data_IF_229579645626
#
_entry.id   IF_229579645626
#
_cell.length_a   1.000
_cell.length_b   1.000
_cell.length_c   1.000
_cell.angle_alpha   90.00
_cell.angle_beta   90.00
_cell.angle_gamma   90.00
#
_symmetry.space_group_name_H-M   'P 1'
#
loop_
_entity.id
_entity.type
_entity.pdbx_description
1 polymer ?
#
# COMPACT_ATOMS: atom_id res chain seq x y z
N UNK A 1 13.05 -2.85 0.28
CA UNK A 1 11.75 -2.01 0.65
C UNK A 1 10.67 -1.86 0.64
N UNK A 2 9.91 -1.61 1.08
CA UNK A 2 8.48 -1.40 1.42
C UNK A 2 7.75 -0.41 0.47
N UNK A 3 6.76 -0.71 -0.08
CA UNK A 3 5.65 0.09 -0.90
C UNK A 3 4.39 -0.23 -0.45
N UNK A 4 4.08 0.66 0.72
CA UNK A 4 2.75 0.49 1.34
C UNK A 4 1.68 1.30 0.86
N UNK A 5 0.79 1.02 -0.11
CA UNK A 5 -0.22 1.54 -0.23
C UNK A 5 -1.50 1.50 0.76
N UNK A 6 -2.03 2.83 0.96
CA UNK A 6 -3.09 3.12 1.98
C UNK A 6 -4.49 3.96 0.95
N UNK A 7 -5.42 3.70 1.56
CA UNK A 7 -6.34 4.54 0.72
C UNK A 7 -7.98 3.76 1.28
N UNK A 8 -9.09 4.17 0.69
CA UNK A 8 -10.30 3.87 1.00
C UNK A 8 -10.18 2.69 -0.05
N UNK A 9 -11.73 1.71 -0.09
CA UNK A 9 -12.04 0.75 -1.08
C UNK A 9 -12.01 1.78 -2.57
N UNK A 10 -11.48 0.74 -3.74
CA UNK A 10 -11.39 1.66 -4.76
C UNK A 10 -10.97 2.89 -5.09
N UNK A 11 -10.08 3.10 -4.09
CA UNK A 11 -8.87 4.38 -4.51
C UNK A 11 -7.61 4.19 -5.43
N UNK A 12 -8.02 2.56 -6.02
CA UNK A 12 -6.85 2.58 -6.86
C UNK A 12 -5.51 1.54 -6.73
N UNK A 13 -5.37 1.34 -5.12
CA UNK A 13 -4.36 0.67 -4.42
C UNK A 13 -4.22 -0.68 -4.92
N UNK A 14 -4.97 -1.67 -5.32
CA UNK A 14 -4.08 -2.47 -5.59
C UNK A 14 -3.93 -2.52 -7.18
N UNK A 15 -4.82 -1.78 -8.08
CA UNK A 15 -4.56 -1.73 -9.41
C UNK A 15 -2.76 -1.02 -9.95
N UNK A 16 -3.01 0.63 -9.03
CA UNK A 16 -1.21 0.99 -8.88
C UNK A 16 -0.67 -0.03 -8.29
N UNK A 17 -0.16 -0.51 -7.15
CA UNK A 17 0.48 -1.35 -6.51
C UNK A 17 0.35 -2.85 -7.52
N UNK A 18 -0.34 -3.52 -7.92
CA UNK A 18 0.36 -4.44 -9.27
C UNK A 18 1.00 -3.90 -9.95
N UNK A 19 0.64 -2.83 -10.99
CA UNK A 19 1.71 -1.97 -11.64
C UNK A 19 2.88 -1.73 -11.26
N UNK A 20 3.04 -1.12 -10.19
CA UNK A 20 4.75 -1.04 -9.20
C UNK A 20 4.97 -2.07 -9.22
N UNK A 21 4.38 -3.63 -8.52
CA UNK A 21 4.67 -4.79 -8.30
C UNK A 21 5.51 -5.47 -9.83
N UNK A 22 4.87 -5.21 -11.01
CA UNK A 22 5.40 -5.60 -12.33
C UNK A 22 6.76 -4.46 -12.51
N UNK A 23 6.68 -3.21 -12.59
CA UNK A 23 7.52 -2.26 -12.61
C UNK A 23 9.00 -3.16 -12.13
N UNK A 24 8.91 -2.91 -10.84
CA UNK A 24 10.06 -3.76 -10.44
C UNK A 24 10.36 -4.47 -10.11
N UNK A 25 9.46 -6.26 -11.27
CA UNK A 25 10.10 -6.93 -11.23
C UNK A 25 10.92 -6.97 -12.85
N UNK A 26 10.60 -6.31 -13.54
CA UNK A 26 11.45 -6.00 -15.49
C UNK A 26 11.94 -5.06 -15.22
N UNK A 27 12.34 -4.03 -14.30
CA UNK A 27 13.56 -2.68 -13.85
C UNK A 27 14.56 -4.00 -13.84
N UNK A 28 15.80 -4.03 -14.31
CA UNK A 28 17.21 -4.82 -14.36
C UNK A 28 18.52 -4.04 -13.24
N UNK A 29 17.29 -2.91 -12.60
CA UNK A 29 18.23 -2.54 -11.39
C UNK A 29 18.63 -3.36 -10.38
N UNK A 30 17.57 -4.32 -10.14
CA UNK A 30 17.94 -5.09 -8.40
C UNK A 30 17.23 -6.33 -9.27
N UNK A 31 17.73 -7.02 -10.30
CA UNK A 31 17.77 -8.64 -10.25
C UNK A 31 18.19 -9.57 -9.45
N UNK A 32 18.65 -8.58 -8.73
CA UNK A 32 19.13 -9.93 -7.56
C UNK A 32 18.10 -10.00 -5.93
N UNK A 33 17.39 -8.91 -6.18
CA UNK A 33 15.66 -8.83 -5.30
C UNK A 33 14.67 -9.41 -5.94
N UNK A 34 14.28 -10.38 -5.14
CA UNK A 34 12.78 -10.43 -5.63
C UNK A 34 11.99 -9.86 -4.56
N UNK A 35 10.95 -9.35 -5.45
CA UNK A 35 9.37 -8.04 -5.65
C UNK A 35 8.41 -9.05 -4.95
N UNK A 36 7.32 -9.08 -3.97
CA UNK A 36 6.38 -9.28 -3.76
C UNK A 36 5.29 -8.32 -3.76
N UNK A 37 4.20 -8.93 -4.24
CA UNK A 37 2.56 -7.94 -3.63
C UNK A 37 1.80 -8.94 -3.14
N UNK A 38 1.47 -7.88 -1.81
CA UNK A 38 0.68 -8.00 -0.46
C UNK A 38 -0.81 -7.57 -0.65
N UNK A 39 -1.61 -8.20 -1.15
CA UNK A 39 -3.40 -7.42 -1.35
C UNK A 39 -3.99 -7.90 -0.23
N UNK A 40 -4.44 -6.62 0.42
CA UNK A 40 -5.94 -6.84 1.36
C UNK A 40 -6.64 -7.82 1.78
N UNK A 41 -7.47 -8.01 -0.07
CA UNK A 41 -8.61 -8.85 -0.25
C UNK A 41 -7.50 -10.54 0.05
N UNK A 42 -6.93 -10.29 -0.62
CA UNK A 42 -6.15 -11.69 -0.87
C UNK A 42 -5.55 -12.61 0.78
N UNK A 43 -4.68 -11.75 1.66
CA UNK A 43 -4.92 -11.71 2.70
C UNK A 43 -5.79 -12.14 3.48
N UNK A 44 -7.03 -11.27 3.32
CA UNK A 44 -8.11 -11.94 4.66
C UNK A 44 -8.70 -13.40 4.02
N UNK A 45 -8.70 -13.65 2.58
CA UNK A 45 -9.02 -14.84 1.88
C UNK A 45 -8.01 -16.28 2.62
N UNK A 46 -6.54 -15.80 2.75
CA UNK A 46 -5.55 -16.73 3.44
C UNK A 46 -5.85 -16.96 4.63
N UNK A 47 -5.80 -15.88 5.28
CA UNK A 47 -6.14 -16.19 7.19
C UNK A 47 -7.84 -16.16 7.42
N UNK A 48 -8.21 -16.41 6.27
CA UNK A 48 -9.98 -16.44 6.69
C UNK A 48 -10.29 -15.34 7.82
N UNK A 49 -10.04 -14.20 7.65
CA UNK A 49 -10.69 -13.14 8.62
C UNK A 49 -11.45 -12.58 7.90
N UNK A 50 -12.57 -12.81 8.40
CA UNK A 50 -14.32 -12.50 7.81
C UNK A 50 -14.64 -10.96 8.47
N UNK A 51 -14.30 -10.82 10.09
CA UNK A 51 -14.31 -9.57 10.51
C UNK A 51 -13.94 -8.25 9.81
N UNK A 52 -15.33 -7.84 9.92
CA UNK A 52 -14.80 -5.80 9.50
C UNK A 52 -15.44 -5.36 10.56
N UNK A 53 -15.25 -5.93 11.68
CA UNK A 53 -15.01 -4.56 13.16
C UNK A 53 -13.43 -3.75 12.92
N UNK A 54 -13.31 -2.85 13.91
CA UNK A 54 -12.39 -2.57 14.35
C UNK A 54 -11.39 -3.41 14.52
N UNK A 55 -11.50 -4.19 15.76
CA UNK A 55 -10.40 -5.21 15.77
C UNK A 55 -9.98 -6.36 14.69
N UNK A 56 -11.13 -6.68 13.87
CA UNK A 56 -10.71 -7.56 12.90
C UNK A 56 -9.89 -6.55 11.76
N UNK A 57 -10.45 -5.22 11.20
CA UNK A 57 -9.34 -4.60 10.76
C UNK A 57 -8.00 -3.76 11.20
N UNK A 58 -7.62 -4.36 12.31
CA UNK A 58 -6.38 -4.09 13.19
C UNK A 58 -5.90 -5.09 13.02
N UNK A 59 -6.29 -6.56 13.26
CA UNK A 59 -5.78 -7.84 13.28
C UNK A 59 -5.02 -7.90 11.86
N UNK A 60 -5.85 -7.58 10.69
CA UNK A 60 -5.23 -7.41 9.27
C UNK A 60 -4.46 -7.11 9.22
N UNK A 61 -3.86 -5.58 9.87
CA UNK A 61 -2.78 -4.40 9.67
C UNK A 61 -2.05 -4.91 10.07
N UNK A 62 -1.74 -5.88 11.26
CA UNK A 62 -0.68 -5.92 12.37
C UNK A 62 -0.32 -7.59 11.65
N UNK A 63 -0.77 -8.39 11.03
CA UNK A 63 -1.26 -10.05 10.13
C UNK A 63 0.02 -8.98 8.77
N UNK A 64 -0.99 -8.26 7.60
CA UNK A 64 0.20 -7.86 6.92
C UNK A 64 1.79 -7.14 7.38
N UNK A 65 1.89 -6.05 8.30
CA UNK A 65 3.11 -6.23 8.84
C UNK A 65 3.88 -6.86 8.98
N UNK A 66 3.52 -7.60 9.84
CA UNK A 66 4.79 -9.04 10.15
C UNK A 66 4.69 -9.63 9.30
N UNK A 67 3.83 -9.74 8.01
CA UNK A 67 4.50 -10.63 6.99
C UNK A 67 5.55 -10.45 5.94
N UNK A 68 5.20 -8.67 5.99
CA UNK A 68 5.53 -7.64 5.41
C UNK A 68 7.15 -7.35 5.68
N UNK A 69 7.27 -7.40 7.08
CA UNK A 69 8.64 -6.77 7.53
C UNK A 69 9.05 -8.54 7.63
N UNK A 70 8.74 -9.14 7.51
CA UNK A 70 8.94 -10.50 7.34
C UNK A 70 10.29 -10.96 5.85
N UNK A 71 9.11 -10.62 4.95
CA UNK A 71 9.61 -10.59 3.14
C UNK A 71 10.58 -9.45 3.24
N UNK A 72 10.58 -8.17 4.05
CA UNK A 72 11.59 -7.39 3.72
C UNK A 72 12.87 -7.79 4.34
N UNK A 73 12.95 -8.63 5.65
CA UNK A 73 14.22 -8.91 6.20
C UNK A 73 14.89 -10.29 5.79
N UNK A 74 14.13 -10.70 4.08
CA UNK A 74 14.91 -11.83 3.92
C UNK A 74 15.18 -11.03 2.41
N UNK A 75 15.61 -9.45 2.66
CA UNK A 75 16.65 -9.10 1.02
C UNK A 75 15.51 -8.54 0.22
N UNK A 76 13.84 -8.83 0.29
CA UNK A 76 12.81 -9.09 -0.90
C UNK A 76 12.51 -7.40 -0.73
N UNK A 77 11.78 -6.83 -1.77
CA UNK A 77 10.99 -5.65 -1.62
C UNK A 77 9.82 -6.30 -1.63
N UNK A 78 8.94 -5.02 -0.95
CA UNK A 78 7.61 -5.68 -0.92
C UNK A 78 6.50 -4.77 -1.23
N UNK A 79 5.01 -4.85 -1.98
CA UNK A 79 4.08 -4.05 -2.14
C UNK A 79 3.28 -4.93 -1.64
N UNK A 80 2.40 -3.42 -1.03
CA UNK A 80 1.44 -3.42 0.14
C UNK A 80 0.08 -3.09 -0.36
N UNK A 81 -0.95 -3.23 -0.56
CA UNK A 81 -1.84 -2.62 -0.91
C UNK A 81 -3.16 -2.78 0.15
N UNK A 82 -3.37 -2.22 1.26
CA UNK A 82 -4.16 -2.37 2.24
C UNK A 82 -4.89 -1.05 2.26
N UNK A 83 -6.01 -1.32 3.15
CA UNK A 83 -7.24 0.08 3.33
C UNK A 83 -6.81 0.63 4.48
N UNK A 84 -5.86 -0.02 5.53
CA UNK A 84 -5.11 0.32 6.70
C UNK A 84 -5.95 1.57 7.41
N UNK A 85 -7.22 1.63 7.67
CA UNK A 85 -7.66 2.80 8.33
C UNK A 85 -7.01 3.74 9.46
N UNK A 86 -6.25 3.10 10.41
CA UNK A 86 -5.72 3.30 11.34
C UNK A 86 -4.87 4.20 11.30
N UNK A 87 -4.35 5.45 11.72
CA UNK A 87 -3.06 6.09 11.10
C UNK A 87 -2.44 5.62 12.41
N UNK A 88 -2.03 5.47 13.70
CA UNK A 88 -1.33 5.59 14.98
C UNK A 88 -0.60 3.82 14.14
N UNK A 89 -1.48 2.77 13.34
CA UNK A 89 -0.84 1.27 13.58
C UNK A 89 0.16 1.81 12.18
N UNK A 90 0.18 2.78 10.90
CA UNK A 90 0.78 3.11 10.44
C UNK A 90 1.86 3.67 10.61
N UNK A 91 1.86 5.12 11.55
CA UNK A 91 2.73 5.49 12.08
C UNK A 91 4.17 4.85 12.88
N UNK A 92 3.67 3.69 13.79
CA UNK A 92 4.25 2.91 14.83
C UNK A 92 4.93 2.63 13.08
N UNK A 93 4.28 1.91 12.47
CA UNK A 93 5.37 0.69 11.47
C UNK A 93 6.26 1.19 10.38
N UNK A 94 5.83 2.53 10.17
CA UNK A 94 6.79 3.51 9.47
C UNK A 94 8.01 3.85 10.36
N UNK A 95 7.64 4.22 11.74
CA UNK A 95 8.50 5.01 12.94
C UNK A 95 9.69 3.24 12.81
N UNK A 96 9.19 2.12 13.30
CA UNK A 96 9.83 1.14 12.92
C UNK A 96 11.14 0.91 12.28
N UNK A 97 10.30 1.32 10.85
CA UNK A 97 10.86 0.59 9.35
C UNK A 97 11.77 1.96 9.04
N UNK A 98 12.04 2.91 9.33
CA UNK A 98 12.55 4.36 8.82
C UNK A 98 12.91 4.43 7.35
N UNK A 99 13.52 4.58 6.78
CA UNK A 99 13.62 4.75 5.35
C UNK A 99 13.43 3.56 4.55
N UNK A 100 13.61 2.17 5.00
CA UNK A 100 13.19 0.98 4.46
C UNK A 100 11.55 1.22 4.03
N UNK A 101 10.35 2.20 4.16
CA UNK A 101 8.93 2.25 3.68
C UNK A 101 8.52 3.26 3.21
N UNK A 102 8.15 3.31 2.14
CA UNK A 102 7.08 4.65 1.24
C UNK A 102 5.76 4.70 1.82
N UNK A 103 5.24 5.16 2.23
CA UNK A 103 3.90 5.19 2.02
C UNK A 103 3.10 5.76 1.09
N UNK A 104 2.33 5.41 0.43
CA UNK A 104 1.50 6.13 -0.92
C UNK A 104 0.17 6.07 -0.52
N UNK A 105 -0.24 7.19 -0.51
CA UNK A 105 -1.94 7.87 -0.26
C UNK A 105 -2.78 7.56 -1.68
N UNK A 106 -3.41 6.20 -1.76
CA UNK A 106 -4.36 6.91 -2.89
C UNK A 106 -5.63 6.91 -2.52
N UNK A 107 -6.29 8.08 -2.93
CA UNK A 107 -7.67 8.82 -2.60
C UNK A 107 -8.48 9.21 -3.98
N UNK A 108 -9.54 9.00 -3.69
CA UNK A 108 -10.61 9.74 -4.85
C UNK A 108 -12.17 10.22 -4.44
N UNK A 109 -12.34 11.24 -4.88
CA UNK A 109 -13.99 11.42 -4.62
C UNK A 109 -14.68 11.08 -5.69
N UNK A 110 -15.10 9.92 -6.48
CA UNK A 110 -15.42 9.78 -7.36
C UNK A 110 -15.94 8.69 -6.69
N UNK A 111 -17.69 8.18 -6.82
CA UNK A 111 -18.52 7.01 -5.98
C UNK A 111 -17.95 5.61 -7.13
N UNK A 112 -17.03 5.16 -6.73
CA UNK A 112 -16.57 3.93 -7.75
C UNK A 112 -17.49 2.34 -7.68
N UNK A 113 -17.21 1.38 -7.80
CA UNK A 113 -17.95 -0.19 -7.57
C UNK A 113 -18.29 -0.45 -6.12
N UNK A 114 -16.57 -0.08 -5.49
CA UNK A 114 -17.08 -0.82 -3.86
C UNK A 114 -16.86 0.90 -2.97
N UNK A 115 -17.69 1.94 -3.23
CA UNK A 115 -17.96 3.15 -2.62
C UNK A 115 -18.68 2.57 -1.30
N UNK A 116 -19.47 1.49 -1.22
CA UNK A 116 -20.62 1.53 -0.30
C UNK A 116 -19.62 0.63 0.80
N UNK A 117 -18.42 0.69 0.58
CA UNK A 117 -17.61 -0.34 1.84
C UNK A 117 -16.83 0.85 2.36
N UNK A 118 -16.51 1.92 2.28
CA UNK A 118 -16.23 2.87 2.81
C UNK A 118 -16.44 2.96 4.25
N UNK A 119 -15.20 3.08 4.64
CA UNK A 119 -14.45 2.87 6.27
C UNK A 119 -14.87 4.50 6.72
N UNK A 120 -15.85 4.82 7.64
CA UNK A 120 -16.04 5.96 8.32
C UNK A 120 -15.47 6.65 9.10
N UNK A 121 -14.19 5.78 9.69
CA UNK A 121 -13.23 6.25 10.53
C UNK A 121 -11.72 5.97 9.96
N UNK A 122 -11.76 5.98 8.77
CA UNK A 122 -10.43 6.11 7.85
C UNK A 122 -9.73 7.47 8.11
N UNK A 123 -8.32 7.23 8.74
CA UNK A 123 -7.60 8.87 9.17
C UNK A 123 -6.47 8.70 7.67
N UNK A 124 -6.72 9.94 7.31
CA UNK A 124 -5.78 9.86 6.44
C UNK A 124 -3.93 10.34 6.78
N UNK A 125 -3.20 9.66 6.30
CA UNK A 125 -1.88 10.34 6.32
C UNK A 125 -1.47 11.80 6.16
N UNK A 126 -0.66 12.24 7.25
CA UNK A 126 -0.70 13.17 7.53
C UNK A 126 0.98 13.73 7.40
N UNK A 127 1.25 13.12 7.47
CA UNK A 127 3.60 13.52 7.33
C UNK A 127 3.97 12.20 6.63
N UNK A 128 4.91 12.45 5.69
CA UNK A 128 5.70 11.31 5.28
C UNK A 128 5.40 10.14 4.15
N UNK A 129 4.58 11.06 3.18
CA UNK A 129 3.46 9.98 2.19
C UNK A 129 3.92 10.80 0.91
N UNK A 130 3.59 9.77 -0.28
CA UNK A 130 2.92 9.90 -1.17
C UNK A 130 1.87 9.86 -1.72
N UNK A 131 1.45 11.43 -2.13
CA UNK A 131 -0.35 12.09 -2.20
C UNK A 131 -0.53 11.48 -3.96
N UNK A 132 -1.92 10.67 -3.91
CA UNK A 132 -2.11 10.03 -5.48
C UNK A 132 -3.51 9.99 -5.32
N UNK A 133 -3.66 11.41 -5.51
CA UNK A 133 -5.48 11.58 -6.53
C UNK A 133 -5.38 10.53 -7.43
N UNK A 134 -6.63 9.95 -7.63
CA UNK A 134 -6.72 9.08 -9.04
C UNK A 134 -8.17 9.40 -9.61
N UNK A 135 -9.20 10.85 -8.64
CA UNK A 135 -9.91 11.01 -9.46
C UNK A 135 -10.30 11.26 -10.72
N UNK A 136 -9.76 12.04 -11.31
CA UNK A 136 -9.32 12.33 -12.44
C UNK A 136 -8.40 11.99 -13.28
N UNK A 137 -7.31 11.18 -13.19
CA UNK A 137 -6.03 10.55 -13.80
C UNK A 137 -6.26 9.14 -14.10
N UNK A 138 -5.66 9.07 -15.46
CA UNK A 138 -5.43 7.61 -15.69
C UNK A 138 -4.47 6.99 -14.97
N UNK A 139 -4.53 6.08 -15.36
CA UNK A 139 -3.86 4.82 -14.21
C UNK A 139 -2.11 4.68 -14.80
N UNK A 140 -2.39 5.21 -16.01
CA UNK A 140 -1.14 5.66 -16.57
C UNK A 140 -0.14 6.90 -15.97
N UNK A 141 -0.85 7.81 -15.76
CA UNK A 141 -0.89 9.23 -15.06
C UNK A 141 -0.47 8.68 -13.68
N UNK A 142 -1.26 8.33 -12.81
CA UNK A 142 -1.09 7.87 -11.37
C UNK A 142 -0.11 7.32 -11.03
N UNK A 143 0.24 6.30 -12.02
CA UNK A 143 1.49 5.05 -11.45
C UNK A 143 2.76 6.56 -12.07
N UNK A 144 2.61 7.45 -13.70
CA UNK A 144 4.07 7.95 -13.83
C UNK A 144 4.06 9.04 -13.02
N UNK A 145 3.12 9.38 -11.68
CA UNK A 145 3.27 10.40 -10.49
C UNK A 145 4.27 9.46 -9.62
N UNK A 146 3.46 8.09 -9.13
CA UNK A 146 4.60 7.41 -8.20
C UNK A 146 6.12 7.12 -8.38
N UNK A 147 6.22 7.15 -10.00
CA UNK A 147 7.86 6.80 -10.40
C UNK A 147 8.16 7.74 -10.08
N UNK A 148 7.58 9.10 -10.58
CA UNK A 148 8.90 10.22 -10.61
C UNK A 148 8.56 10.55 -9.17
N UNK A 149 7.94 10.53 -7.97
CA UNK A 149 8.01 10.89 -6.69
C UNK A 149 9.24 9.83 -5.98
N UNK A 150 8.60 8.35 -6.23
CA UNK A 150 9.68 7.64 -5.35
C UNK A 150 11.16 7.74 -6.63
N UNK A 151 11.41 8.37 -7.44
CA UNK A 151 12.96 8.17 -8.02
C UNK A 151 13.28 9.84 -7.46
N UNK A 152 12.43 11.06 -7.39
CA UNK A 152 12.91 12.19 -6.27
C UNK A 152 13.12 11.64 -4.91
N UNK A 153 12.70 10.64 -4.24
CA UNK A 153 13.41 10.31 -2.84
C UNK A 153 14.30 9.33 -2.59
N UNK A 154 14.80 8.90 -3.66
CA UNK A 154 15.64 7.93 -4.43
C UNK A 154 15.34 6.29 -4.00
N UNK A 155 14.15 5.93 -3.89
CA UNK A 155 13.10 5.02 -3.61
C UNK A 155 13.06 3.96 -3.97
N UNK A 156 13.47 3.61 -5.63
CA UNK A 156 13.46 2.82 -6.85
C UNK A 156 14.88 2.39 -6.89
#
# INVERSE_FOLDING_TARGET
>A
MIYWFTGQPSSGKTTLGHKLYKFLQTEKRNWRKSVFHLDGDDLRKLTQNKDSSAQGRQNNIRTAQTITEYIHNNDCDVVVSLVAPFINLREEFKEKLGDDIVELYTHTTEKRERYRYRVKDYEPPQINFIDIDTTKDSIETSFSKIINNLNKLEKL
#
